data_IF_616510565491
#
_entry.id   IF_616510565491
#
_cell.length_a   1.000
_cell.length_b   1.000
_cell.length_c   1.000
_cell.angle_alpha   90.00
_cell.angle_beta   90.00
_cell.angle_gamma   90.00
#
_symmetry.space_group_name_H-M   'P 1'
#
loop_
_entity.id
_entity.type
_entity.pdbx_description
1 polymer ?
#
# COMPACT_ATOMS: atom_id res chain seq x y z
N UNK A 1 20.67 4.05 4.10
CA UNK A 1 19.81 3.93 5.68
C UNK A 1 19.44 2.80 5.45
N UNK A 2 19.78 1.40 6.32
CA UNK A 2 18.76 0.32 6.58
C UNK A 2 17.64 0.13 7.31
N UNK A 3 16.62 -0.26 6.50
CA UNK A 3 15.23 -0.68 6.85
C UNK A 3 14.99 -2.02 7.15
N UNK A 4 14.34 -1.91 8.29
CA UNK A 4 14.09 -3.51 8.51
C UNK A 4 12.71 -4.43 7.79
N UNK A 5 13.36 -5.92 8.43
CA UNK A 5 12.01 -6.71 7.48
C UNK A 5 10.61 -6.36 7.48
N UNK A 6 10.39 -5.87 8.93
CA UNK A 6 9.09 -6.10 9.43
C UNK A 6 8.46 -4.30 8.59
N UNK A 7 9.32 -3.54 8.89
CA UNK A 7 9.22 -2.02 7.91
C UNK A 7 8.73 -2.47 6.71
N UNK A 8 9.77 -3.05 5.76
CA UNK A 8 9.70 -3.56 4.57
C UNK A 8 7.86 -3.58 4.21
N UNK A 9 8.00 -5.10 5.18
CA UNK A 9 6.66 -5.62 4.89
C UNK A 9 5.21 -4.94 5.42
N UNK A 10 5.68 -4.11 6.48
CA UNK A 10 4.38 -2.91 6.46
C UNK A 10 4.19 -2.12 5.54
N UNK A 11 5.56 -1.26 5.11
CA UNK A 11 4.90 -0.32 3.93
C UNK A 11 4.31 -1.15 2.59
N UNK A 12 4.82 -2.28 2.39
CA UNK A 12 4.13 -2.88 1.29
C UNK A 12 2.59 -3.64 1.52
N UNK A 13 2.59 -3.33 2.59
CA UNK A 13 1.00 -3.66 3.18
C UNK A 13 0.20 -2.62 2.62
N UNK A 14 0.57 -1.29 3.40
CA UNK A 14 0.41 0.15 3.00
C UNK A 14 0.23 0.15 1.76
N UNK A 15 0.88 -0.14 0.91
CA UNK A 15 0.87 0.38 -0.33
C UNK A 15 -0.02 -0.30 -1.21
N UNK A 16 -0.29 -1.49 -0.82
CA UNK A 16 -1.09 -2.46 -1.81
C UNK A 16 -2.66 -1.86 -1.33
N UNK A 17 -2.83 -1.90 -0.09
CA UNK A 17 -4.34 -0.90 0.26
C UNK A 17 -4.49 0.14 0.37
N UNK A 18 -3.50 1.19 -0.41
CA UNK A 18 -4.06 2.42 -1.01
C UNK A 18 -4.01 1.73 -2.80
N UNK A 19 -3.48 1.01 -2.95
CA UNK A 19 -3.58 0.65 -4.64
C UNK A 19 -5.30 0.06 -4.63
N UNK A 20 -5.81 -0.65 -3.65
CA UNK A 20 -6.84 -1.42 -4.03
C UNK A 20 -7.71 -0.56 -3.72
N UNK A 21 -7.84 0.78 -2.49
CA UNK A 21 -8.63 1.54 -2.42
C UNK A 21 -8.90 2.48 -3.03
N UNK A 22 -7.45 2.64 -3.82
CA UNK A 22 -7.91 3.68 -5.02
C UNK A 22 -8.59 3.07 -6.03
N UNK A 23 -8.46 1.82 -6.47
CA UNK A 23 -9.10 1.34 -7.42
C UNK A 23 -11.04 1.36 -7.70
N UNK A 24 -10.93 0.45 -6.12
CA UNK A 24 -12.19 1.14 -5.62
C UNK A 24 -12.94 2.70 -5.38
N UNK A 25 -12.38 3.57 -5.38
CA UNK A 25 -12.62 4.86 -4.95
C UNK A 25 -12.81 5.18 -6.29
N UNK A 26 -12.33 4.74 -7.65
CA UNK A 26 -12.51 5.49 -8.74
C UNK A 26 -13.00 4.69 -9.69
N UNK A 27 -13.93 3.54 -9.59
CA UNK A 27 -14.67 2.52 -10.31
C UNK A 27 -16.18 4.05 -10.14
N UNK A 28 -16.72 3.74 -10.81
CA UNK A 28 -18.10 4.65 -11.44
C UNK A 28 -19.17 3.84 -10.54
N UNK A 29 -19.01 3.18 -9.78
CA UNK A 29 -19.73 2.47 -8.87
C UNK A 29 -20.28 2.86 -7.14
N UNK A 30 -21.12 2.72 -6.44
CA UNK A 30 -20.25 2.27 -4.78
C UNK A 30 -19.85 1.56 -4.67
N UNK A 31 -19.21 2.18 -3.71
CA UNK A 31 -18.22 1.26 -2.85
C UNK A 31 -18.54 -0.54 -2.33
N UNK A 32 -19.73 -0.82 -2.28
CA UNK A 32 -20.58 -2.20 -2.11
C UNK A 32 -20.24 -2.91 -4.00
N UNK A 33 -20.82 -2.32 -4.55
CA UNK A 33 -21.04 -2.79 -5.94
C UNK A 33 -19.63 -3.18 -6.68
N UNK A 34 -18.67 -2.31 -6.24
CA UNK A 34 -17.26 -2.27 -6.28
C UNK A 34 -16.51 -3.66 -5.99
N UNK A 35 -16.84 -3.62 -5.31
CA UNK A 35 -16.47 -5.15 -4.05
C UNK A 35 -16.95 -6.02 -4.57
N UNK A 36 -18.51 -6.27 -4.90
CA UNK A 36 -19.35 -7.65 -5.80
C UNK A 36 -18.71 -7.36 -6.85
N UNK A 37 -18.60 -6.18 -8.01
CA UNK A 37 -17.83 -6.28 -9.25
C UNK A 37 -16.60 -7.37 -9.27
N UNK A 38 -15.61 -6.80 -8.63
CA UNK A 38 -14.11 -7.66 -8.29
C UNK A 38 -14.06 -8.86 -7.85
N UNK A 39 -15.07 -9.44 -7.12
CA UNK A 39 -15.45 -10.84 -6.71
C UNK A 39 -15.96 -11.10 -7.68
N UNK A 40 -16.69 -10.67 -8.64
CA UNK A 40 -17.27 -11.97 -9.78
C UNK A 40 -16.06 -11.69 -10.84
N UNK A 41 -15.50 -10.54 -11.29
CA UNK A 41 -14.43 -10.67 -12.39
C UNK A 41 -13.27 -11.19 -11.85
N UNK A 42 -13.02 -11.55 -10.83
CA UNK A 42 -11.64 -12.51 -10.04
C UNK A 42 -12.17 -14.11 -9.76
N UNK A 43 -13.69 -14.27 -10.01
CA UNK A 43 -14.10 -15.45 -9.35
C UNK A 43 -13.72 -16.09 -8.22
N UNK A 44 -13.86 -14.92 -6.78
CA UNK A 44 -13.58 -15.40 -5.65
C UNK A 44 -14.32 -15.07 -4.89
N UNK A 45 -14.64 -15.23 -3.50
CA UNK A 45 -15.54 -14.86 -2.70
C UNK A 45 -16.04 -13.03 -2.22
N UNK A 46 -16.61 -12.51 -2.24
CA UNK A 46 -17.12 -11.17 -1.59
C UNK A 46 -15.73 -11.13 0.06
N UNK A 47 -16.18 -12.29 0.53
CA UNK A 47 -15.09 -11.89 1.82
C UNK A 47 -13.71 -11.93 1.37
N UNK A 48 -13.00 -12.46 0.62
CA UNK A 48 -11.92 -12.99 0.00
C UNK A 48 -11.63 -10.96 -0.49
N UNK A 49 -12.76 -10.20 -1.47
CA UNK A 49 -12.06 -8.97 -1.44
C UNK A 49 -12.38 -7.95 -0.49
N UNK A 50 -13.18 -8.04 0.61
CA UNK A 50 -13.40 -7.15 1.44
C UNK A 50 -11.70 -7.61 2.68
N UNK A 51 -11.58 -8.93 2.71
CA UNK A 51 -9.85 -9.56 3.44
C UNK A 51 -9.04 -7.73 2.92
N UNK A 52 -8.77 -7.90 1.15
CA UNK A 52 -8.14 -7.72 0.94
C UNK A 52 -7.68 -6.45 0.92
N UNK A 53 -9.34 -5.48 1.05
CA UNK A 53 -9.14 -4.00 1.54
C UNK A 53 -8.17 -3.84 3.17
N UNK A 54 -8.40 -5.21 3.80
CA UNK A 54 -8.06 -4.91 5.45
C UNK A 54 -6.63 -5.56 5.25
N UNK A 55 -6.36 -6.27 5.26
CA UNK A 55 -4.68 -6.55 4.94
C UNK A 55 -3.87 -6.93 3.52
N UNK A 56 -3.77 -7.60 2.86
CA UNK A 56 -2.99 -7.54 1.65
C UNK A 56 -3.90 -7.74 0.41
N UNK A 57 -3.13 -7.67 -0.35
CA UNK A 57 -3.61 -7.88 -1.75
C UNK A 57 -2.77 -9.41 -2.19
N UNK A 58 -3.73 -10.50 -2.38
CA UNK A 58 -2.76 -11.71 -2.85
C UNK A 58 -2.01 -11.55 -4.15
N UNK A 59 -0.65 -11.82 -4.22
CA UNK A 59 -0.15 -11.85 -5.40
C UNK A 59 -0.39 -12.14 -6.91
N UNK A 60 -1.47 -13.31 -6.55
CA UNK A 60 -2.25 -13.90 -7.74
C UNK A 60 -3.17 -13.32 -8.59
N UNK A 61 -3.61 -12.32 -7.87
CA UNK A 61 -4.39 -11.42 -7.74
C UNK A 61 -4.30 -9.89 -8.78
N UNK A 62 -2.98 -9.75 -8.75
CA UNK A 62 -2.60 -8.53 -9.30
C UNK A 62 -2.73 -8.26 -10.49
N UNK A 63 -2.40 -8.77 -11.82
CA UNK A 63 -2.67 -8.92 -12.96
C UNK A 63 -4.32 -8.66 -13.19
N UNK A 64 -5.09 -9.55 -12.74
CA UNK A 64 -6.72 -9.43 -12.76
C UNK A 64 -7.30 -8.23 -12.13
N UNK A 65 -6.26 -7.50 -11.00
CA UNK A 65 -6.99 -6.12 -10.82
C UNK A 65 -6.34 -5.09 -11.70
N UNK A 66 -5.40 -5.48 -12.41
CA UNK A 66 -4.72 -4.25 -13.47
C UNK A 66 -5.88 -4.82 -14.34
N UNK A 67 -6.75 -5.69 -14.43
CA UNK A 67 -7.67 -5.64 -15.86
C UNK A 67 -8.71 -5.18 -15.50
N UNK A 68 -9.23 -4.82 -13.94
CA UNK A 68 -10.38 -4.10 -14.07
C UNK A 68 -9.88 -3.08 -14.18
N UNK A 69 -9.19 -2.55 -13.40
CA UNK A 69 -8.81 -0.61 -13.53
C UNK A 69 -8.72 -0.14 -14.90
N UNK A 70 -7.98 -1.40 -16.16
CA UNK A 70 -7.96 -1.06 -17.61
C UNK A 70 -9.50 -1.27 -18.11
N UNK A 71 -10.32 -2.53 -17.52
CA UNK A 71 -11.50 -2.14 -17.99
C UNK A 71 -12.74 -0.74 -17.77
N UNK A 72 -11.98 -0.08 -16.42
CA UNK A 72 -12.72 1.38 -16.29
C UNK A 72 -11.87 2.36 -17.03
N UNK A 73 -11.00 1.99 -17.76
CA UNK A 73 -9.69 3.18 -18.01
C UNK A 73 -9.56 3.79 -16.73
N UNK A 74 -8.78 3.12 -15.81
CA UNK A 74 -8.31 3.60 -14.41
C UNK A 74 -6.61 3.52 -14.69
N UNK A 75 -5.73 4.58 -14.83
CA UNK A 75 -4.39 3.91 -15.11
C UNK A 75 -3.62 3.50 -13.54
N UNK A 76 -3.60 1.86 -13.63
CA UNK A 76 -2.83 1.52 -12.57
C UNK A 76 -2.54 0.04 -13.41
N UNK A 77 -1.30 0.03 -12.58
CA UNK A 77 -0.11 -1.06 -12.66
C UNK A 77 0.11 -1.89 -11.71
N UNK A 78 0.22 -3.36 -12.30
CA UNK A 78 0.44 -4.97 -11.30
C UNK A 78 1.05 -4.35 -10.34
N UNK A 79 2.84 -3.46 -10.29
CA UNK A 79 3.50 -3.64 -9.35
C UNK A 79 3.04 -2.49 -8.00
N UNK A 80 1.64 -1.48 -8.17
CA UNK A 80 0.92 -1.35 -7.27
C UNK A 80 0.00 -2.38 -6.45
N UNK A 81 -0.23 -3.22 -7.06
CA UNK A 81 -0.95 -4.06 -5.71
C UNK A 81 -0.08 -5.53 -5.62
N UNK A 82 1.07 -5.56 -6.24
CA UNK A 82 2.71 -5.87 -5.68
C UNK A 82 3.50 -4.67 -5.38
N UNK A 83 4.11 -4.56 -4.75
CA UNK A 83 4.81 -3.70 -4.76
C UNK A 83 6.20 -4.14 -4.15
N UNK A 84 7.10 -3.97 -4.79
CA UNK A 84 8.41 -4.88 -4.62
C UNK A 84 9.37 -3.78 -3.70
N UNK A 85 10.71 -4.88 -3.17
CA UNK A 85 11.20 -4.24 -1.86
C UNK A 85 11.89 -2.70 -2.59
N UNK A 86 12.24 -2.77 -3.66
CA UNK A 86 12.43 -1.62 -4.39
C UNK A 86 11.65 -0.01 -4.02
N UNK A 87 10.51 -0.59 -3.88
CA UNK A 87 9.42 0.73 -4.25
C UNK A 87 9.40 1.12 -2.70
N UNK A 88 9.29 0.21 -1.60
CA UNK A 88 8.92 -0.29 -0.25
C UNK A 88 10.27 0.82 0.16
N UNK A 89 11.46 0.31 0.01
CA UNK A 89 12.73 0.87 0.27
C UNK A 89 12.72 2.37 -0.27
N UNK A 90 12.24 2.80 -1.43
CA UNK A 90 12.48 4.54 -1.69
C UNK A 90 10.87 4.97 -1.29
N UNK A 91 9.82 4.84 -0.84
CA UNK A 91 8.32 4.71 -0.19
C UNK A 91 8.90 5.24 1.42
N UNK A 92 9.68 3.95 2.42
CA UNK A 92 10.05 4.37 3.42
C UNK A 92 11.38 5.72 3.78
N UNK A 93 12.07 5.31 2.61
CA UNK A 93 13.00 6.28 2.48
C UNK A 93 12.38 8.39 2.52
N UNK A 94 11.65 7.88 1.83
CA UNK A 94 10.40 8.93 1.69
C UNK A 94 10.00 9.73 2.94
N UNK A 95 8.99 8.54 3.13
CA UNK A 95 9.01 8.74 4.50
C UNK A 95 9.40 9.53 5.92
N UNK A 96 10.52 8.41 5.93
CA UNK A 96 11.69 8.44 7.20
C UNK A 96 11.92 10.17 7.31
N UNK A 97 12.53 10.73 5.54
CA UNK A 97 13.06 12.21 5.73
C UNK A 97 11.53 13.19 6.17
N UNK A 98 10.44 12.63 5.95
CA UNK A 98 9.43 13.18 6.51
C UNK A 98 8.97 13.46 8.00
N UNK A 99 9.56 12.24 8.19
CA UNK A 99 8.50 12.29 9.64
C UNK A 99 10.03 12.15 10.15
N UNK A 100 10.73 12.20 10.48
CA UNK A 100 12.20 11.83 11.25
C UNK A 100 12.45 13.87 11.90
N UNK A 101 12.29 13.78 13.47
CA UNK A 101 11.99 15.08 14.10
C UNK A 101 10.81 15.38 14.43
N UNK A 102 9.90 14.80 14.19
CA UNK A 102 8.29 14.83 14.02
C UNK A 102 7.40 14.32 15.52
N UNK A 103 6.68 15.02 15.90
CA UNK A 103 5.80 14.32 17.55
C UNK A 103 5.40 13.14 16.46
N UNK A 104 4.74 12.02 17.22
CA UNK A 104 3.96 11.46 16.87
C UNK A 104 2.71 11.30 16.36
N UNK A 105 1.96 11.54 14.87
CA UNK A 105 0.65 11.81 14.51
C UNK A 105 -0.15 10.96 13.47
N UNK A 106 -1.48 10.88 13.56
CA UNK A 106 -1.84 9.53 12.28
C UNK A 106 -1.48 10.28 10.69
N UNK A 107 -0.29 11.51 10.63
CA UNK A 107 0.43 11.05 8.99
C UNK A 107 1.97 10.45 9.14
N UNK A 108 2.24 9.80 10.01
CA UNK A 108 3.65 9.40 10.50
C UNK A 108 3.61 7.94 9.88
N UNK A 109 4.56 7.18 9.61
CA UNK A 109 4.09 5.78 9.25
C UNK A 109 4.51 5.47 10.64
N UNK A 110 3.44 4.46 10.91
CA UNK A 110 3.24 3.93 12.31
C UNK A 110 3.81 3.07 12.69
N UNK A 111 4.68 2.44 11.70
CA UNK A 111 5.61 1.07 11.74
C UNK A 111 7.01 1.20 11.92
N UNK A 112 7.48 2.26 12.47
CA UNK A 112 8.82 2.55 12.49
C UNK A 112 9.02 1.68 13.95
N UNK A 113 10.45 0.60 14.03
CA UNK A 113 10.75 0.27 14.89
C UNK A 113 12.05 0.66 15.98
N UNK A 114 12.73 1.95 14.74
CA UNK A 114 13.54 2.79 15.46
C UNK A 114 13.26 4.01 15.71
N UNK A 115 13.87 4.75 17.18
CA UNK A 115 13.17 5.91 17.54
C UNK A 115 13.77 6.92 16.37
N UNK A 116 12.48 7.38 16.30
CA UNK A 116 13.11 8.38 14.90
C UNK A 116 13.41 9.83 15.48
N UNK A 117 13.61 10.17 16.78
CA UNK A 117 13.93 11.82 17.83
C UNK A 117 15.25 11.39 18.03
N UNK A 118 15.52 10.19 17.80
CA UNK A 118 17.00 10.05 18.26
C UNK A 118 18.32 10.10 17.56
N UNK A 119 17.98 9.95 16.30
CA UNK A 119 19.02 10.68 15.36
C UNK A 119 19.06 11.65 14.57
N UNK A 120 19.34 12.28 15.84
CA UNK A 120 19.78 13.49 16.21
C UNK A 120 21.24 13.77 15.64
N UNK A 121 21.19 14.34 14.02
CA UNK A 121 22.11 14.76 13.50
C UNK A 121 23.64 14.59 13.64
N UNK A 122 24.53 13.99 13.95
CA UNK A 122 26.03 13.77 14.22
C UNK A 122 25.89 14.39 12.77
N UNK A 123 25.88 15.87 12.66
CA UNK A 123 26.52 16.44 11.38
C UNK A 123 28.17 16.60 11.68
N UNK A 124 28.77 15.78 10.89
CA UNK A 124 30.22 15.27 10.66
C UNK A 124 31.12 16.71 11.23
N UNK A 125 31.78 16.74 12.15
CA UNK A 125 32.37 17.93 12.97
C UNK A 125 34.21 17.82 12.03
#
# INVERSE_FOLDING_TARGET
MQFTINEIAAMRRELMNHAFSALVRHMPMNTSDAHDFIAKHLGISLSTVLKMSQKEVAAEYACQLNEVAQYFGIRMFSYQFVPTDIICRSWLAHAYQNDKGRQPHKHIFEHWERDMTKVKVREAA
#
